data_IF_870918820343
#
_entry.id   IF_870918820343
#
_cell.length_a   1.000
_cell.length_b   1.000
_cell.length_c   1.000
_cell.angle_alpha   90.00
_cell.angle_beta   90.00
_cell.angle_gamma   90.00
#
_symmetry.space_group_name_H-M   'P 1'
#
loop_
_entity.id
_entity.type
_entity.pdbx_description
1 polymer ?
#
# COMPACT_ATOMS: atom_id res chain seq x y z
N UNK A 1 3.10 -22.25 -17.20
CA UNK A 1 2.43 -21.42 -18.01
C UNK A 1 0.87 -21.16 -16.87
N UNK A 2 0.44 -21.52 -16.73
CA UNK A 2 -0.99 -21.32 -16.05
C UNK A 2 -0.51 -20.46 -14.97
N UNK A 3 0.41 -20.52 -13.77
CA UNK A 3 0.88 -20.45 -12.28
C UNK A 3 0.79 -19.14 -12.65
N UNK A 4 1.72 -18.61 -13.05
CA UNK A 4 1.40 -16.82 -12.48
C UNK A 4 0.79 -15.77 -13.50
N UNK A 5 -0.03 -16.64 -14.22
CA UNK A 5 -1.33 -15.60 -14.67
C UNK A 5 -2.28 -15.74 -13.50
N UNK A 6 -2.04 -16.84 -12.61
CA UNK A 6 -3.12 -17.20 -11.36
C UNK A 6 -2.85 -15.97 -9.93
N UNK A 7 -0.98 -15.69 -10.11
CA UNK A 7 -0.69 -14.61 -8.84
C UNK A 7 -1.12 -13.36 -9.34
N UNK A 8 -0.29 -13.06 -10.30
CA UNK A 8 -0.78 -11.52 -10.99
C UNK A 8 -2.62 -11.19 -11.09
N UNK A 9 -2.99 -12.14 -11.56
CA UNK A 9 -4.66 -11.94 -11.34
C UNK A 9 -5.08 -11.85 -9.96
N UNK A 10 -4.72 -12.42 -8.92
CA UNK A 10 -5.13 -11.98 -7.12
C UNK A 10 -4.42 -10.88 -7.28
N UNK A 11 -3.27 -10.53 -7.28
CA UNK A 11 -2.86 -9.29 -7.10
C UNK A 11 -3.95 -8.41 -7.60
N UNK A 12 -3.80 -8.47 -8.76
CA UNK A 12 -5.26 -7.09 -9.54
C UNK A 12 -6.16 -7.08 -8.84
N UNK A 13 -6.75 -8.69 -8.66
CA UNK A 13 -7.89 -8.27 -7.90
C UNK A 13 -8.08 -8.16 -6.36
N UNK A 14 -7.47 -8.46 -5.80
CA UNK A 14 -7.31 -7.74 -4.09
C UNK A 14 -6.59 -6.00 -4.43
N UNK A 15 -5.96 -5.44 -5.11
CA UNK A 15 -5.65 -4.18 -5.31
C UNK A 15 -6.88 -3.59 -5.80
N UNK A 16 -7.85 -4.20 -6.56
CA UNK A 16 -9.05 -3.66 -7.09
C UNK A 16 -9.96 -3.58 -5.96
N UNK A 17 -10.05 -4.77 -5.10
CA UNK A 17 -10.93 -5.06 -3.98
C UNK A 17 -10.88 -4.08 -3.04
N UNK A 18 -9.38 -3.93 -3.04
CA UNK A 18 -8.67 -2.75 -1.75
C UNK A 18 -9.04 -1.33 -1.83
N UNK A 19 -8.84 -1.07 -3.39
CA UNK A 19 -9.61 0.16 -3.83
C UNK A 19 -11.15 0.62 -3.42
N UNK A 20 -11.68 -0.50 -4.17
CA UNK A 20 -13.66 -0.43 -3.29
C UNK A 20 -13.65 -0.24 -2.15
N UNK A 21 -12.93 -0.96 -0.98
CA UNK A 21 -13.57 -0.54 -0.10
C UNK A 21 -12.79 1.00 0.68
N UNK A 22 -11.32 1.51 0.22
CA UNK A 22 -11.19 2.79 0.45
C UNK A 22 -11.80 3.90 -0.46
N UNK A 23 -12.25 3.29 -1.65
CA UNK A 23 -13.60 4.63 -2.24
C UNK A 23 -15.16 4.64 -1.11
N UNK A 24 -15.39 3.71 -0.77
CA UNK A 24 -16.45 3.33 0.41
C UNK A 24 -16.24 4.29 1.16
N UNK A 25 -15.09 4.60 1.88
CA UNK A 25 -14.81 5.54 3.22
C UNK A 25 -14.52 6.78 3.10
N UNK A 26 -14.59 7.49 2.47
CA UNK A 26 -14.10 8.96 1.71
C UNK A 26 -15.50 9.35 2.54
N UNK A 27 -15.48 10.40 3.64
CA UNK A 27 -16.32 12.05 4.55
C UNK A 27 -15.73 12.80 3.32
N UNK A 28 -16.87 13.36 2.75
CA UNK A 28 -17.07 14.58 2.32
C UNK A 28 -15.79 15.47 3.25
N UNK A 29 -15.36 16.47 2.48
CA UNK A 29 -14.50 17.39 3.04
C UNK A 29 -13.04 17.68 2.19
N UNK A 30 -12.96 18.59 1.23
CA UNK A 30 -13.24 20.28 1.47
C UNK A 30 -12.20 20.86 2.31
N UNK A 31 -10.75 21.18 1.37
CA UNK A 31 -9.97 22.04 1.76
C UNK A 31 -8.80 22.04 1.28
N UNK A 32 -8.73 22.90 0.13
CA UNK A 32 -7.49 23.16 -0.65
C UNK A 32 -6.51 23.99 0.26
N UNK A 33 -5.95 23.42 1.08
CA UNK A 33 -4.90 24.00 1.34
C UNK A 33 -3.22 24.27 0.93
N UNK A 34 -3.29 25.30 -0.19
CA UNK A 34 -2.15 25.69 -0.16
C UNK A 34 -0.81 26.10 0.72
N UNK A 35 0.45 25.29 1.12
CA UNK A 35 1.32 25.55 1.97
C UNK A 35 2.27 25.24 1.03
N UNK A 36 3.32 25.97 0.91
CA UNK A 36 4.56 25.97 -0.38
C UNK A 36 5.73 26.00 1.34
N UNK A 37 6.26 24.69 0.30
CA UNK A 37 7.05 23.72 1.42
C UNK A 37 8.17 23.26 0.45
N UNK A 38 9.51 23.98 0.17
CA UNK A 38 10.61 23.00 -0.28
C UNK A 38 10.22 21.76 -1.24
N UNK A 39 10.68 21.82 -2.11
CA UNK A 39 10.51 21.05 -3.79
C UNK A 39 11.45 19.97 -2.99
N UNK A 40 11.16 18.92 -2.28
CA UNK A 40 11.73 17.57 -1.57
C UNK A 40 11.57 17.05 -2.63
N UNK A 41 12.28 16.29 -3.93
CA UNK A 41 11.75 15.49 -4.91
C UNK A 41 11.16 14.13 -3.95
N UNK A 42 10.51 13.84 -3.47
CA UNK A 42 9.63 12.50 -3.22
C UNK A 42 10.54 11.82 -3.76
N UNK A 43 10.77 11.05 -2.78
CA UNK A 43 12.05 9.76 -3.22
C UNK A 43 10.79 8.66 -4.00
N UNK A 44 11.18 8.76 -5.18
CA UNK A 44 10.29 7.34 -5.92
C UNK A 44 10.84 5.93 -5.68
N UNK A 45 9.52 5.13 -5.33
CA UNK A 45 9.37 4.35 -5.10
C UNK A 45 9.35 2.71 -6.27
N UNK A 46 10.48 2.04 -5.88
CA UNK A 46 10.23 1.16 -6.82
C UNK A 46 10.29 -0.34 -6.06
N UNK A 47 9.41 -1.53 -6.59
CA UNK A 47 9.06 -2.57 -6.24
C UNK A 47 10.36 -3.50 -7.10
N UNK A 48 10.46 -4.14 -5.78
CA UNK A 48 11.94 -5.47 -6.46
C UNK A 48 10.89 -6.41 -6.46
N UNK A 49 11.67 -7.08 -8.19
CA UNK A 49 9.78 -8.33 -8.37
C UNK A 49 10.92 -9.41 -8.95
N UNK A 50 10.71 -10.56 -9.23
CA UNK A 50 11.43 -11.85 -9.92
C UNK A 50 10.33 -12.20 -11.27
N UNK A 51 11.40 -12.18 -12.10
CA UNK A 51 10.84 -12.96 -13.60
C UNK A 51 11.51 -14.64 -13.72
N UNK A 52 10.97 -15.40 -13.70
CA UNK A 52 11.21 -16.78 -13.36
C UNK A 52 10.95 -17.75 -15.12
N UNK A 53 10.58 -17.33 -16.13
CA UNK A 53 10.04 -18.09 -17.31
C UNK A 53 10.71 -19.20 -17.51
N UNK A 54 12.14 -19.25 -16.96
CA UNK A 54 13.03 -20.68 -17.45
C UNK A 54 13.31 -21.38 -16.31
N UNK A 55 12.84 -20.76 -15.11
CA UNK A 55 13.21 -21.91 -14.15
C UNK A 55 14.50 -20.97 -13.32
N UNK A 56 15.36 -20.04 -14.09
CA UNK A 56 16.01 -19.13 -13.20
C UNK A 56 15.87 -17.65 -12.99
N UNK A 57 14.96 -17.77 -11.40
CA UNK A 57 14.74 -16.41 -11.25
C UNK A 57 15.64 -15.65 -11.53
N UNK A 58 15.13 -14.45 -12.35
CA UNK A 58 15.90 -13.37 -12.59
C UNK A 58 15.39 -11.77 -11.89
N UNK A 59 16.25 -11.10 -11.07
CA UNK A 59 15.44 -10.12 -10.25
C UNK A 59 15.67 -8.96 -11.39
N UNK A 60 14.28 -8.02 -11.06
CA UNK A 60 13.98 -6.58 -11.75
C UNK A 60 13.34 -5.58 -11.10
N UNK A 61 13.20 -4.47 -11.30
CA UNK A 61 12.99 -3.44 -10.18
C UNK A 61 11.48 -2.68 -11.72
N UNK A 62 10.37 -2.33 -10.46
CA UNK A 62 9.18 -2.07 -11.11
C UNK A 62 9.10 -0.43 -10.58
N UNK A 63 8.99 0.75 -11.51
CA UNK A 63 9.48 2.40 -10.79
C UNK A 63 7.45 2.51 -10.83
N UNK A 64 7.09 2.90 -9.42
CA UNK A 64 5.51 2.68 -8.75
C UNK A 64 4.80 3.76 -9.74
N UNK A 65 5.69 5.17 -9.66
CA UNK A 65 5.29 6.11 -10.54
C UNK A 65 4.98 6.27 -11.57
N UNK A 66 6.98 6.37 -12.45
CA UNK A 66 6.51 6.14 -13.77
C UNK A 66 6.59 4.60 -14.14
N UNK A 67 5.92 3.91 -13.47
CA UNK A 67 5.50 2.83 -14.79
C UNK A 67 6.83 2.25 -15.49
N UNK A 68 8.03 2.85 -15.25
CA UNK A 68 9.40 2.04 -15.91
C UNK A 68 9.30 0.66 -15.52
N UNK A 69 10.29 0.14 -16.09
CA UNK A 69 11.31 -1.24 -15.64
C UNK A 69 12.82 -1.45 -16.04
N UNK A 70 12.90 -1.49 -14.54
CA UNK A 70 14.57 -1.29 -15.16
C UNK A 70 14.64 -3.06 -14.57
N UNK A 71 16.07 -3.47 -15.09
CA UNK A 71 17.23 -5.01 -14.98
C UNK A 71 18.62 -4.17 -14.02
N UNK A 72 18.40 -2.86 -13.75
CA UNK A 72 19.15 -2.40 -13.09
C UNK A 72 18.83 -1.83 -11.95
N UNK A 73 19.68 -1.81 -10.54
CA UNK A 73 18.64 -1.62 -9.11
C UNK A 73 19.00 0.01 -9.17
N UNK A 74 17.75 0.21 -8.93
CA UNK A 74 18.11 1.91 -9.00
C UNK A 74 18.34 2.13 -7.84
N UNK A 75 19.44 3.30 -7.74
CA UNK A 75 20.19 3.96 -6.51
C UNK A 75 19.56 5.09 -6.00
N UNK A 76 20.31 5.57 -4.84
CA UNK A 76 19.48 6.30 -3.91
C UNK A 76 19.40 7.72 -5.19
N UNK A 77 18.38 8.59 -4.49
CA UNK A 77 17.27 8.37 -3.26
C UNK A 77 16.00 7.99 -3.73
N UNK A 78 16.02 6.67 -4.31
CA UNK A 78 14.93 5.97 -4.44
C UNK A 78 14.34 4.79 -3.18
N UNK A 79 13.27 4.43 -3.47
CA UNK A 79 12.88 3.68 -2.08
C UNK A 79 12.51 2.05 -2.67
N UNK A 80 13.56 1.49 -1.92
CA UNK A 80 13.18 0.04 -2.73
C UNK A 80 11.85 -0.88 -2.06
N UNK A 81 11.05 -1.41 -2.38
CA UNK A 81 9.86 -2.42 -1.74
C UNK A 81 10.00 -3.76 -2.35
N UNK A 82 9.57 -4.53 -1.00
CA UNK A 82 9.86 -5.82 -1.80
C UNK A 82 8.66 -6.74 -1.53
N UNK A 83 8.22 -7.07 -1.82
CA UNK A 83 7.00 -7.51 -2.39
C UNK A 83 6.66 -8.24 -1.02
N UNK A 84 7.02 -9.49 -0.18
CA UNK A 84 7.43 -9.87 0.76
C UNK A 84 7.38 -9.02 2.09
N UNK A 85 7.81 -8.00 2.01
CA UNK A 85 8.04 -7.06 2.93
C UNK A 85 6.91 -6.28 3.51
N UNK A 86 5.88 -5.82 2.10
CA UNK A 86 4.77 -5.15 1.79
C UNK A 86 3.61 -5.75 2.77
N UNK A 87 3.72 -7.11 1.73
CA UNK A 87 2.66 -8.10 2.20
C UNK A 87 2.71 -7.91 4.13
N UNK A 88 3.44 -8.18 4.76
CA UNK A 88 4.12 -8.33 6.33
C UNK A 88 3.78 -6.84 6.45
N UNK A 89 3.69 -5.73 5.82
CA UNK A 89 3.26 -4.71 6.48
C UNK A 89 1.54 -4.80 6.28
N UNK A 90 1.23 -5.51 5.28
CA UNK A 90 -0.26 -5.02 4.85
C UNK A 90 -0.90 -6.42 5.76
N UNK A 91 -0.61 -7.40 6.22
CA UNK A 91 -0.97 -7.87 6.93
C UNK A 91 -1.10 -7.29 8.38
N UNK A 92 -0.07 -6.97 9.15
CA UNK A 92 0.08 -6.58 10.40
C UNK A 92 -1.23 -4.85 10.16
N UNK A 93 -1.06 -4.08 9.30
CA UNK A 93 -2.14 -3.26 9.42
C UNK A 93 -3.32 -3.93 9.10
N UNK A 94 -4.32 -4.50 8.50
CA UNK A 94 -5.18 -5.32 8.96
C UNK A 94 -5.64 -5.59 10.24
N UNK A 95 -4.56 -6.56 10.46
CA UNK A 95 -5.17 -6.78 11.81
C UNK A 95 -5.24 -6.10 12.84
N UNK A 96 -4.26 -4.56 12.48
CA UNK A 96 -4.35 -3.41 13.92
C UNK A 96 -5.99 -2.95 13.80
N UNK A 97 -5.99 -2.93 12.50
CA UNK A 97 -7.53 -2.37 12.09
C UNK A 97 -8.81 -3.26 12.54
N UNK A 98 -8.28 -4.04 12.20
CA UNK A 98 -9.36 -5.52 13.08
C UNK A 98 -9.47 -5.20 14.95
N UNK A 99 -8.44 -5.35 15.22
CA UNK A 99 -8.30 -5.11 16.30
C UNK A 99 -8.89 -3.52 17.30
N UNK A 100 -8.82 -2.67 16.11
CA UNK A 100 -9.53 -0.83 16.38
C UNK A 100 -10.72 -1.42 16.62
N UNK A 101 -11.66 -2.10 15.34
CA UNK A 101 -12.78 -2.19 14.68
C UNK A 101 -13.36 -2.79 15.97
N UNK A 102 -12.76 -3.94 16.67
CA UNK A 102 -13.33 -4.49 17.82
C UNK A 102 -13.55 -3.71 19.15
N UNK A 103 -12.65 -2.73 19.04
CA UNK A 103 -12.66 -1.51 20.11
C UNK A 103 -14.00 -0.98 19.56
N UNK A 104 -15.47 -1.58 19.97
CA UNK A 104 -16.39 -0.57 19.74
C UNK A 104 -16.22 0.99 21.00
N UNK A 105 -16.81 1.90 20.32
CA UNK A 105 -16.42 3.17 21.47
C UNK A 105 -17.78 3.20 22.25
N UNK A 106 -18.11 1.93 23.00
CA UNK A 106 -19.13 2.28 23.93
C UNK A 106 -19.01 2.33 25.44
N UNK A 107 -17.92 3.08 25.42
CA UNK A 107 -18.21 3.47 27.18
C UNK A 107 -17.46 4.71 26.79
N UNK A 108 -18.03 5.49 26.43
CA UNK A 108 -18.37 7.22 27.45
C UNK A 108 -19.05 6.78 28.13
N UNK A 109 -18.60 6.91 29.08
CA UNK A 109 -19.42 6.91 31.17
C UNK A 109 -20.60 8.40 30.33
N UNK A 110 -21.15 8.39 30.86
CA UNK A 110 -22.68 9.72 30.40
C UNK A 110 -21.90 10.38 31.82
N UNK A 111 -21.86 11.23 31.37
CA UNK A 111 -21.20 12.43 32.45
C UNK A 111 -22.50 13.04 33.25
N UNK A 112 -22.75 12.23 34.27
CA UNK A 112 -24.39 12.64 34.78
C UNK A 112 -24.07 14.47 35.16
N UNK A 113 -24.68 15.45 35.07
CA UNK A 113 -25.19 16.33 35.24
C UNK A 113 -25.16 16.58 36.68
N UNK A 114 -23.92 17.00 37.64
CA UNK A 114 -23.93 17.50 38.42
C UNK A 114 -25.07 18.31 39.05
N UNK A 115 -25.46 18.20 40.17
CA UNK A 115 -26.65 18.72 40.42
C UNK A 115 -26.75 20.35 40.89
#
# INVERSE_FOLDING_TARGET
NGFEVAQVSRLRAASDEVRERLQGLAPGGGGASSSGGAEGTTPRAWLKLEWNPDGNPTEFWYGCDSREVSWIEPREPNIILELEGLQVQLDTLVSRVEALAELQPDEIPEVDPLP
#
